data_IF_905511884526
#
_entry.id   IF_905511884526
#
_cell.length_a   1.000
_cell.length_b   1.000
_cell.length_c   1.000
_cell.angle_alpha   90.00
_cell.angle_beta   90.00
_cell.angle_gamma   90.00
#
_symmetry.space_group_name_H-M   'P 1'
#
loop_
_entity.id
_entity.type
_entity.pdbx_description
1 polymer ?
#
# COMPACT_ATOMS: atom_id res chain seq x y z
N UNK A 1 20.82 10.81 6.62
CA UNK A 1 20.48 9.44 6.07
C UNK A 1 19.24 9.30 6.10
N UNK A 2 18.51 9.70 5.04
CA UNK A 2 17.56 9.60 4.49
C UNK A 2 16.41 8.01 5.42
N UNK A 3 15.70 8.80 6.21
CA UNK A 3 14.86 7.17 7.01
C UNK A 3 14.25 6.55 5.90
N UNK A 4 14.56 5.05 5.46
CA UNK A 4 13.62 4.37 4.69
C UNK A 4 11.92 4.97 4.69
N UNK A 5 11.40 5.10 4.08
CA UNK A 5 9.89 4.92 3.91
C UNK A 5 9.34 3.61 4.14
N UNK A 6 8.34 3.54 4.75
CA UNK A 6 7.29 2.71 4.48
C UNK A 6 6.16 2.75 3.38
N UNK A 7 5.89 2.22 2.78
CA UNK A 7 4.97 2.73 1.79
C UNK A 7 3.18 1.42 1.53
N UNK A 8 2.65 1.74 2.34
CA UNK A 8 0.90 0.83 1.77
C UNK A 8 0.35 1.48 0.69
N UNK A 9 0.00 0.71 0.00
CA UNK A 9 -0.56 0.90 -1.12
C UNK A 9 -1.57 -0.33 -1.75
N UNK A 10 -3.25 0.01 -2.08
CA UNK A 10 -4.18 -0.38 -2.33
C UNK A 10 -4.06 -1.23 -3.60
N UNK A 11 -4.87 -2.25 -3.82
CA UNK A 11 -4.86 -3.30 -4.88
C UNK A 11 -6.17 -2.42 -5.83
N UNK A 12 -7.24 -2.61 -5.74
CA UNK A 12 -8.05 -2.70 -6.55
C UNK A 12 -8.43 -0.97 -6.81
N UNK A 13 -8.22 -0.66 -8.07
CA UNK A 13 -8.59 0.50 -8.70
C UNK A 13 -7.01 1.34 -8.27
N UNK A 14 -6.06 0.80 -7.82
CA UNK A 14 -5.00 1.66 -7.34
C UNK A 14 -3.67 0.85 -8.11
N UNK A 15 -3.36 -0.37 -7.54
CA UNK A 15 -2.14 -1.09 -8.72
C UNK A 15 -2.77 -1.48 -9.67
N UNK A 16 -3.77 -2.33 -9.96
CA UNK A 16 -5.34 -2.95 -10.54
C UNK A 16 -6.39 -2.72 -11.09
N UNK A 17 -6.41 -2.11 -12.33
CA UNK A 17 -7.83 -1.45 -12.74
C UNK A 17 -8.51 -2.47 -13.34
N UNK A 18 -9.20 -3.22 -12.04
CA UNK A 18 -9.76 -4.59 -11.89
C UNK A 18 -11.09 -4.37 -11.47
N UNK A 19 -12.10 -5.33 -12.40
CA UNK A 19 -13.19 -5.31 -11.88
C UNK A 19 -13.20 -6.35 -10.51
N UNK A 20 -13.59 -6.27 -9.41
CA UNK A 20 -13.78 -7.36 -8.30
C UNK A 20 -14.50 -8.62 -8.67
N UNK A 21 -14.64 -9.85 -8.69
CA UNK A 21 -13.28 -10.34 -7.56
C UNK A 21 -11.91 -10.83 -9.09
N UNK A 22 -12.07 -10.52 -9.98
CA UNK A 22 -11.02 -10.64 -11.33
C UNK A 22 -9.85 -9.37 -10.82
N UNK A 23 -8.83 -9.62 -11.34
CA UNK A 23 -7.53 -8.77 -11.86
C UNK A 23 -7.72 -8.21 -13.41
N UNK A 24 -7.01 -7.13 -13.56
CA UNK A 24 -7.33 -6.67 -14.64
C UNK A 24 -5.84 -5.54 -15.06
N UNK A 25 -5.83 -4.59 -15.66
CA UNK A 25 -4.98 -3.73 -16.12
C UNK A 25 -3.84 -3.59 -15.29
N UNK A 26 -2.64 -2.96 -15.28
CA UNK A 26 -1.86 -3.34 -14.37
C UNK A 26 -1.36 -1.37 -14.60
N UNK A 27 -1.87 -0.50 -13.37
CA UNK A 27 -0.81 0.79 -13.40
C UNK A 27 0.27 0.75 -13.46
N UNK A 28 0.89 0.50 -14.43
CA UNK A 28 2.27 0.35 -14.61
C UNK A 28 3.30 1.41 -14.08
N UNK A 29 2.44 2.76 -14.30
CA UNK A 29 3.58 3.75 -13.72
C UNK A 29 3.44 4.13 -12.57
N UNK A 30 2.72 3.68 -11.72
CA UNK A 30 2.67 3.32 -10.08
C UNK A 30 3.75 1.91 -9.77
N UNK A 31 3.70 1.17 -10.82
CA UNK A 31 3.98 0.04 -10.09
C UNK A 31 5.67 0.31 -10.26
N UNK A 32 6.09 0.83 -11.73
CA UNK A 32 7.35 1.64 -11.73
C UNK A 32 7.98 2.33 -10.36
N UNK A 33 6.93 3.27 -10.02
CA UNK A 33 7.70 4.10 -9.25
C UNK A 33 7.91 3.40 -8.30
N UNK A 34 7.17 2.22 -7.47
CA UNK A 34 6.84 1.52 -6.37
C UNK A 34 8.30 0.59 -6.34
N UNK A 35 8.52 -0.28 -7.51
CA UNK A 35 10.02 -0.73 -8.09
C UNK A 35 11.15 0.18 -7.73
N UNK A 36 11.32 1.62 -7.98
CA UNK A 36 12.40 2.50 -7.70
C UNK A 36 12.26 2.44 -6.15
N UNK A 37 11.54 3.08 -5.54
CA UNK A 37 11.37 2.84 -3.98
C UNK A 37 12.01 1.89 -3.34
N UNK A 38 11.57 0.24 -3.45
CA UNK A 38 11.68 -0.64 -2.99
C UNK A 38 13.59 -1.02 -3.49
N UNK A 39 13.75 -0.45 -4.43
CA UNK A 39 15.27 -1.05 -5.06
C UNK A 39 16.12 0.09 -3.83
N UNK A 40 15.98 1.09 -3.65
CA UNK A 40 16.34 1.90 -2.54
C UNK A 40 16.54 1.83 -1.39
N UNK A 41 15.65 0.55 -0.91
CA UNK A 41 15.52 0.17 0.42
C UNK A 41 14.45 0.73 0.92
N UNK A 42 13.41 1.08 0.60
CA UNK A 42 12.32 1.50 0.93
C UNK A 42 11.21 0.38 1.66
N UNK A 43 10.30 -0.13 1.81
CA UNK A 43 8.80 -0.96 2.48
C UNK A 43 7.85 -0.71 1.82
N UNK A 44 7.44 -1.66 0.92
CA UNK A 44 6.32 -2.17 0.54
C UNK A 44 5.27 -2.91 1.65
N UNK A 45 3.95 -2.04 1.79
CA UNK A 45 2.99 -3.07 2.50
C UNK A 45 1.85 -3.14 1.28
N UNK A 46 1.85 -4.12 1.02
CA UNK A 46 0.28 -4.39 0.13
C UNK A 46 -0.71 -4.06 1.34
N UNK A 47 -2.05 -3.14 1.14
CA UNK A 47 -2.98 -2.87 2.04
C UNK A 47 -4.33 -3.22 1.74
N UNK A 48 -5.41 -4.09 1.23
CA UNK A 48 -6.07 -4.42 0.71
C UNK A 48 -7.19 -5.09 1.34
N UNK A 49 -8.21 -4.95 1.45
CA UNK A 49 -9.64 -5.78 1.34
C UNK A 49 -9.44 -7.29 1.22
N UNK A 50 -8.71 -7.16 0.35
CA UNK A 50 -8.91 -8.67 -0.73
C UNK A 50 -8.26 -9.41 0.45
N UNK A 51 -9.22 -11.14 0.76
CA UNK A 51 -8.55 -12.23 1.99
C UNK A 51 -8.52 -13.15 1.26
N UNK A 52 -8.15 -14.43 1.96
CA UNK A 52 -8.24 -15.96 1.45
C UNK A 52 -7.96 -15.90 0.33
N UNK A 53 -8.66 -16.75 -0.65
CA UNK A 53 -8.35 -17.12 -1.79
C UNK A 53 -8.46 -15.76 -3.01
N UNK A 54 -8.94 -14.81 -2.61
CA UNK A 54 -9.12 -13.56 -3.61
C UNK A 54 -7.68 -12.66 -3.03
N UNK A 55 -6.87 -12.39 -2.22
CA UNK A 55 -5.63 -12.56 -1.93
C UNK A 55 -4.49 -13.17 -2.45
N UNK A 56 -5.06 -14.28 -2.30
CA UNK A 56 -3.50 -15.19 -3.51
C UNK A 56 -3.61 -14.72 -4.54
N UNK A 57 -4.68 -14.67 -5.49
CA UNK A 57 -4.95 -13.67 -6.77
C UNK A 57 -4.35 -13.03 -7.23
N UNK A 58 -4.75 -12.05 -5.97
CA UNK A 58 -3.86 -10.44 -5.78
C UNK A 58 -2.23 -10.79 -5.98
N UNK A 59 -1.68 -11.58 -5.04
CA UNK A 59 -0.21 -12.02 -4.50
C UNK A 59 0.21 -12.33 -5.59
N UNK A 60 -0.50 -13.05 -6.31
CA UNK A 60 -0.04 -13.81 -7.80
C UNK A 60 0.17 -13.01 -8.87
N UNK A 61 -0.84 -12.10 -9.50
CA UNK A 61 -1.04 -11.21 -9.95
C UNK A 61 0.22 -10.16 -10.11
N UNK A 62 0.67 -10.11 -8.44
CA UNK A 62 1.64 -8.63 -8.37
C UNK A 62 2.77 -9.53 -8.49
N UNK A 63 3.16 -10.76 -8.23
CA UNK A 63 4.36 -11.35 -8.58
C UNK A 63 4.66 -11.88 -10.14
N UNK A 64 3.32 -12.17 -10.62
CA UNK A 64 3.85 -12.60 -11.86
C UNK A 64 3.47 -11.76 -13.24
N UNK A 65 2.50 -10.64 -13.06
CA UNK A 65 2.47 -9.39 -14.07
C UNK A 65 2.81 -8.20 -13.73
N UNK A 66 2.69 -7.69 -11.97
CA UNK A 66 3.31 -6.21 -11.75
C UNK A 66 5.09 -6.43 -11.40
N UNK A 67 5.88 -7.82 -11.67
CA UNK A 67 7.19 -8.12 -10.82
C UNK A 67 6.94 -6.95 -9.73
N UNK A 68 6.56 -7.23 -8.68
CA UNK A 68 6.33 -6.38 -7.63
C UNK A 68 5.87 -7.59 -6.30
N UNK A 69 6.85 -7.36 -5.43
CA UNK A 69 6.93 -7.78 -4.16
C UNK A 69 6.68 -6.44 -2.81
N UNK A 70 5.80 -7.75 -1.83
CA UNK A 70 5.63 -7.01 -0.47
C UNK A 70 6.61 -7.02 0.76
N UNK A 71 6.91 -6.47 1.50
CA UNK A 71 7.86 -6.74 2.39
C UNK A 71 6.87 -7.40 3.35
N UNK A 72 5.46 -7.20 3.83
CA UNK A 72 4.40 -7.27 4.39
C UNK A 72 3.29 -6.95 3.69
N UNK A 73 2.18 -7.60 3.96
CA UNK A 73 0.41 -8.04 3.40
C UNK A 73 -0.45 -7.94 4.69
N UNK A 74 -1.25 -6.90 4.44
CA UNK A 74 -2.24 -6.59 5.57
C UNK A 74 -1.84 -6.52 6.62
N UNK A 75 -0.40 -5.90 7.20
CA UNK A 75 -0.23 -6.61 8.40
C UNK A 75 0.77 -5.06 8.41
N UNK A 76 1.99 -4.70 10.20
CA UNK A 76 2.66 -4.26 9.64
C UNK A 76 3.94 -4.90 9.54
N UNK A 77 4.90 -4.10 9.32
CA UNK A 77 6.56 -4.61 9.16
C UNK A 77 7.02 -4.74 10.30
N UNK A 78 8.00 -6.01 10.54
CA UNK A 78 8.43 -6.51 11.86
C UNK A 78 9.05 -5.16 12.35
N UNK A 79 9.82 -4.10 12.17
CA UNK A 79 10.32 -3.11 12.53
C UNK A 79 9.69 -2.21 13.21
N UNK A 80 8.39 -1.68 12.58
CA UNK A 80 7.10 -0.92 12.98
C UNK A 80 7.10 -1.77 14.40
N UNK A 81 6.39 -3.03 14.12
CA UNK A 81 5.84 -3.83 15.65
C UNK A 81 6.71 -4.15 16.67
N UNK A 82 8.27 -4.13 16.62
CA UNK A 82 9.37 -4.19 17.51
C UNK A 82 9.19 -2.75 18.08
N UNK A 83 9.14 -1.69 16.84
CA UNK A 83 9.25 -0.09 17.83
C UNK A 83 8.42 0.39 18.95
N UNK A 84 6.77 -0.04 18.70
CA UNK A 84 5.68 0.05 19.01
C UNK A 84 5.82 -0.75 20.15
N UNK A 85 6.01 -2.34 20.29
CA UNK A 85 5.50 -3.39 20.95
C UNK A 85 4.75 -3.79 21.06
N UNK A 86 3.68 -3.28 20.11
CA UNK A 86 2.86 -4.20 19.58
C UNK A 86 2.16 -4.13 18.13
N UNK A 87 1.39 -4.95 17.31
CA UNK A 87 0.86 -4.67 15.98
C UNK A 87 -0.32 -4.25 15.94
N UNK A 88 -0.97 -3.03 15.80
CA UNK A 88 -2.34 -2.56 16.22
C UNK A 88 -2.57 -2.87 14.63
N UNK A 89 -4.09 -2.83 14.96
CA UNK A 89 -5.08 -3.60 13.42
C UNK A 89 -4.68 -2.38 12.29
N UNK A 90 -4.31 -0.73 12.77
CA UNK A 90 -4.12 -0.26 11.40
C UNK A 90 -2.36 0.06 11.55
N UNK A 91 -2.18 -0.67 9.84
CA UNK A 91 -0.52 -0.60 10.00
C UNK A 91 -0.34 0.90 9.66
N UNK A 92 1.02 0.77 10.23
CA UNK A 92 1.98 2.11 10.07
C UNK A 92 2.61 2.50 9.08
N UNK A 93 2.20 3.50 8.52
CA UNK A 93 3.34 3.49 7.00
C UNK A 93 3.55 5.21 6.98
N UNK A 94 4.26 5.87 6.29
CA UNK A 94 4.83 6.94 6.04
C UNK A 94 4.04 7.39 4.58
N UNK A 95 3.48 6.63 3.92
CA UNK A 95 2.65 7.26 3.01
C UNK A 95 1.79 5.71 2.40
N UNK A 96 0.40 6.31 2.54
CA UNK A 96 -0.92 5.28 1.94
C UNK A 96 -1.24 5.61 0.57
N UNK A 97 -1.06 4.96 -0.32
CA UNK A 97 -1.64 4.84 -1.56
C UNK A 97 -2.89 4.62 -1.98
N UNK A 98 -3.72 4.99 -2.72
CA UNK A 98 -5.12 4.28 -2.26
C UNK A 98 -6.06 5.34 -2.72
N UNK A 99 -6.91 4.39 -4.01
CA UNK A 99 -7.75 5.04 -4.70
C UNK A 99 -9.12 6.14 -4.02
N UNK A 100 -9.33 5.52 -2.95
CA UNK A 100 -10.02 5.93 -2.24
C UNK A 100 -9.75 6.97 -1.16
N UNK A 101 -8.83 7.35 -0.80
CA UNK A 101 -7.92 8.28 0.52
C UNK A 101 -8.27 10.10 -0.43
N UNK A 102 -8.69 10.12 1.03
CA UNK A 102 -8.81 11.73 0.67
C UNK A 102 -8.22 12.58 2.11
N UNK A 103 -7.35 13.45 2.21
CA UNK A 103 -6.79 14.52 3.04
C UNK A 103 -7.96 15.02 3.42
N UNK A 104 -7.75 15.37 5.08
CA UNK A 104 -8.66 16.17 5.63
C UNK A 104 -9.49 17.64 4.72
N UNK A 105 -8.02 18.07 4.96
CA UNK A 105 -8.15 19.43 4.00
C UNK A 105 -9.12 19.22 2.52
N UNK A 106 -8.93 18.49 2.02
CA UNK A 106 -9.32 17.99 0.50
C UNK A 106 -10.64 18.01 0.82
N UNK A 107 -11.21 17.07 1.93
CA UNK A 107 -12.34 16.28 1.68
C UNK A 107 -13.23 17.20 2.41
N UNK A 108 -13.36 18.45 3.42
CA UNK A 108 -13.68 19.22 4.11
C UNK A 108 -13.90 20.76 4.12
N UNK A 109 -12.85 21.14 3.02
CA UNK A 109 -12.27 22.40 2.90
C UNK A 109 -11.64 22.91 4.05
N UNK A 110 -10.34 23.05 4.36
CA UNK A 110 -9.24 23.38 5.41
C UNK A 110 -9.85 23.09 7.21
N UNK A 111 -9.70 21.67 7.34
CA UNK A 111 -10.66 21.37 8.61
C UNK A 111 -9.26 22.35 9.54
N UNK A 112 -8.33 22.77 9.49
CA UNK A 112 -7.08 23.34 10.26
C UNK A 112 -7.54 25.01 10.23
N UNK A 113 -8.92 25.30 10.79
CA UNK A 113 -8.96 26.95 11.66
C UNK A 113 -8.58 26.43 12.69
N UNK A 114 -6.69 26.59 12.98
CA UNK A 114 -6.20 26.45 14.42
C UNK A 114 -6.19 28.68 14.31
N UNK A 115 -7.58 28.82 15.00
CA UNK A 115 -7.57 30.28 16.24
C UNK A 115 -6.87 29.60 17.51
#
# INVERSE_FOLDING_TARGET
MDRKQIIAVDFDGTLCFSTWPDTGEPNQPLIDYLKIHKKAGDKLILWTCRSGVILDKALSWCREVAKLEFDAVNDNVPEVIAYYGNNSRKIFCDIYIDDKACVPDEFCGKCRIIQ
#
